data_IF_936791926346
#
_entry.id   IF_936791926346
#
_cell.length_a   1.000
_cell.length_b   1.000
_cell.length_c   1.000
_cell.angle_alpha   90.00
_cell.angle_beta   90.00
_cell.angle_gamma   90.00
#
_symmetry.space_group_name_H-M   'P 1'
#
loop_
_entity.id
_entity.type
_entity.pdbx_description
1 polymer ?
#
# COMPACT_ATOMS: atom_id res chain seq x y z
N UNK A 1 2.55 28.21 14.31
CA UNK A 1 2.48 27.01 14.87
C UNK A 1 0.94 26.22 14.25
N UNK A 2 -0.10 25.98 13.97
CA UNK A 2 -1.40 25.50 13.52
C UNK A 2 -0.45 24.27 12.01
N UNK A 3 0.14 25.18 11.20
CA UNK A 3 0.87 24.22 10.00
C UNK A 3 1.60 23.13 10.69
N UNK A 4 2.06 22.78 12.06
CA UNK A 4 2.64 21.65 12.49
C UNK A 4 1.34 20.59 13.19
N UNK A 5 0.81 21.09 13.78
CA UNK A 5 -0.12 20.51 14.38
C UNK A 5 -1.14 19.92 13.53
N UNK A 6 -2.18 20.46 12.32
CA UNK A 6 -2.77 19.84 10.87
C UNK A 6 -1.60 18.83 9.95
N UNK A 7 0.01 18.74 10.22
CA UNK A 7 0.63 17.34 10.21
C UNK A 7 0.96 16.65 11.45
N UNK A 8 0.96 16.92 12.27
CA UNK A 8 0.91 15.63 13.41
C UNK A 8 -0.37 15.08 13.29
N UNK A 9 -1.72 15.77 13.13
CA UNK A 9 -3.18 15.16 13.86
C UNK A 9 -3.40 14.18 12.25
N UNK A 10 -2.87 14.52 11.02
CA UNK A 10 -3.11 14.07 9.95
C UNK A 10 -2.18 13.04 10.01
N UNK A 11 -1.03 12.61 10.38
CA UNK A 11 -0.06 11.30 10.41
C UNK A 11 -0.74 10.43 11.47
N UNK A 12 -1.72 11.21 12.71
CA UNK A 12 -2.08 10.18 13.77
C UNK A 12 -3.27 9.78 12.84
N UNK A 13 -4.35 10.02 12.28
CA UNK A 13 -5.47 9.89 11.74
C UNK A 13 -5.12 8.86 10.80
N UNK A 14 -4.24 8.77 10.04
CA UNK A 14 -3.80 8.22 9.24
C UNK A 14 -3.26 6.42 9.75
N UNK A 15 -2.34 6.30 11.10
CA UNK A 15 -2.08 5.24 11.92
C UNK A 15 -3.44 4.73 12.23
N UNK A 16 -3.99 5.81 12.78
CA UNK A 16 -5.23 5.36 13.65
C UNK A 16 -6.18 4.36 12.34
N UNK A 17 -6.57 5.02 11.48
CA UNK A 17 -7.15 4.06 10.15
C UNK A 17 -6.42 2.52 10.01
N UNK A 18 -4.80 2.86 10.00
CA UNK A 18 -4.25 1.23 9.49
C UNK A 18 -4.16 0.46 11.18
N UNK A 19 -4.29 1.16 12.31
CA UNK A 19 -4.48 0.18 13.53
C UNK A 19 -5.66 -0.62 13.56
N UNK A 20 -6.63 0.58 13.45
CA UNK A 20 -8.01 -0.10 13.09
C UNK A 20 -8.26 -1.12 12.43
N UNK A 21 -7.65 -1.43 10.87
CA UNK A 21 -7.62 -2.49 9.64
C UNK A 21 -6.66 -3.60 10.79
N UNK A 22 -5.68 -3.49 10.92
CA UNK A 22 -4.94 -4.16 11.81
C UNK A 22 -6.14 -5.37 12.67
N UNK A 23 -6.55 -4.51 13.84
CA UNK A 23 -7.88 -5.33 15.04
C UNK A 23 -8.74 -5.98 13.99
N UNK A 24 -9.24 -5.63 12.65
CA UNK A 24 -10.17 -5.97 12.13
C UNK A 24 -9.17 -7.80 11.64
N UNK A 25 -8.30 -7.51 11.06
CA UNK A 25 -7.54 -8.66 10.64
C UNK A 25 -7.34 -9.77 12.12
N UNK A 26 -7.02 -9.21 13.14
CA UNK A 26 -6.74 -10.11 14.56
C UNK A 26 -8.34 -10.80 14.42
N UNK A 27 -9.40 -10.01 14.42
CA UNK A 27 -10.54 -10.58 14.64
C UNK A 27 -10.96 -11.88 13.63
N UNK A 28 -10.99 -11.16 12.24
CA UNK A 28 -11.06 -12.10 11.16
C UNK A 28 -10.51 -13.72 10.99
N UNK A 29 -9.24 -13.49 11.59
CA UNK A 29 -8.06 -14.61 11.97
C UNK A 29 -9.26 -15.57 13.12
N UNK A 30 -9.50 -15.00 14.37
CA UNK A 30 -10.26 -15.51 15.38
C UNK A 30 -11.57 -16.18 14.66
N UNK A 31 -12.15 -15.34 13.62
CA UNK A 31 -13.35 -16.23 13.17
C UNK A 31 -13.42 -17.27 12.00
N UNK A 32 -11.84 -17.78 11.95
CA UNK A 32 -11.55 -18.33 10.55
C UNK A 32 -11.75 -17.91 9.12
N UNK A 33 -12.39 -16.44 9.18
CA UNK A 33 -12.61 -15.93 8.01
C UNK A 33 -11.54 -15.74 7.19
N UNK A 34 -10.71 -16.05 6.67
CA UNK A 34 -9.63 -15.93 5.96
C UNK A 34 -9.49 -15.60 4.44
N UNK A 35 -10.93 -15.01 4.00
CA UNK A 35 -11.03 -14.03 2.82
C UNK A 35 -10.53 -12.87 3.35
N UNK A 36 -11.40 -12.27 4.37
CA UNK A 36 -11.38 -11.52 5.20
C UNK A 36 -10.05 -10.98 5.63
N UNK A 37 -9.50 -11.90 6.49
CA UNK A 37 -7.87 -11.42 6.27
C UNK A 37 -6.94 -11.20 5.23
N UNK A 38 -7.15 -11.60 4.04
CA UNK A 38 -6.39 -11.66 2.84
C UNK A 38 -6.85 -9.90 2.27
N UNK A 39 -8.30 -9.46 2.07
CA UNK A 39 -8.55 -8.64 1.69
C UNK A 39 -7.92 -7.29 2.63
N UNK A 40 -8.07 -7.47 3.52
CA UNK A 40 -7.43 -6.54 4.62
C UNK A 40 -6.07 -6.47 4.69
N UNK A 41 -4.82 -7.97 4.77
CA UNK A 41 -3.51 -7.88 4.64
C UNK A 41 -3.33 -7.09 3.12
N UNK A 42 -4.10 -6.96 1.77
CA UNK A 42 -4.09 -6.49 1.15
C UNK A 42 -4.19 -4.63 0.88
N UNK A 43 -4.98 -4.41 1.48
CA UNK A 43 -5.41 -2.84 2.17
C UNK A 43 -4.39 -2.69 2.73
N UNK A 44 -3.93 -2.81 3.84
CA UNK A 44 -2.47 -2.84 4.64
C UNK A 44 -1.26 -2.21 3.75
N UNK A 45 -0.76 -3.37 2.68
CA UNK A 45 0.13 -3.79 2.43
C UNK A 45 0.24 -2.60 1.05
N UNK A 46 -1.11 -1.84 0.64
CA UNK A 46 -1.12 -0.89 -0.52
C UNK A 46 -0.34 -1.17 -1.77
N UNK A 47 -0.57 -0.90 -2.91
CA UNK A 47 -0.34 -0.98 -3.79
C UNK A 47 1.97 -1.14 -3.79
N UNK A 48 2.48 -2.22 -3.96
CA UNK A 48 3.44 -2.83 -4.30
C UNK A 48 3.84 -1.81 -5.21
N UNK A 49 4.52 -0.36 -5.41
CA UNK A 49 5.34 0.24 -6.53
C UNK A 49 6.25 -0.77 -6.67
N UNK A 50 5.84 -1.39 -7.62
CA UNK A 50 6.82 -1.96 -8.60
C UNK A 50 7.94 -0.92 -9.81
N UNK A 51 8.69 -0.07 -8.68
CA UNK A 51 9.81 0.80 -9.63
C UNK A 51 10.31 -0.13 -10.79
N UNK A 52 9.38 0.04 -11.68
CA UNK A 52 10.53 -0.01 -13.08
C UNK A 52 11.37 0.82 -12.96
N UNK A 53 13.15 0.47 -12.38
CA UNK A 53 13.90 0.88 -12.30
C UNK A 53 14.25 0.86 -13.87
N UNK A 54 14.39 1.92 -14.57
CA UNK A 54 15.26 1.34 -15.94
C UNK A 54 16.34 1.01 -15.77
N UNK A 55 16.38 -0.38 -16.77
CA UNK A 55 17.83 -1.16 -16.73
C UNK A 55 18.47 -0.47 -17.71
N UNK A 56 19.64 0.34 -17.27
CA UNK A 56 20.59 0.64 -18.05
C UNK A 56 20.90 -0.27 -18.84
N UNK A 57 21.04 0.09 -20.36
CA UNK A 57 21.81 -1.08 -21.36
C UNK A 57 23.38 -0.35 -21.33
N UNK A 58 24.25 -0.95 -22.02
CA UNK A 58 25.56 -0.72 -21.92
C UNK A 58 26.18 0.75 -22.19
N UNK A 59 25.07 1.41 -22.57
CA UNK A 59 25.32 2.74 -23.01
C UNK A 59 24.71 3.63 -22.60
N UNK A 60 24.17 2.82 -21.31
CA UNK A 60 23.83 4.28 -20.15
C UNK A 60 22.21 4.70 -20.29
N UNK A 61 21.91 4.39 -21.61
CA UNK A 61 20.51 4.50 -22.14
C UNK A 61 19.32 3.88 -21.23
N UNK A 62 18.46 4.55 -20.51
CA UNK A 62 17.50 3.81 -19.81
C UNK A 62 16.67 3.07 -20.57
N UNK A 63 16.44 1.56 -20.41
CA UNK A 63 15.52 0.85 -21.08
C UNK A 63 14.11 0.61 -20.41
N UNK A 64 13.03 1.55 -20.57
CA UNK A 64 11.56 0.87 -20.36
C UNK A 64 11.11 -0.20 -20.73
N UNK A 65 10.82 -1.41 -19.94
CA UNK A 65 10.13 -2.32 -20.67
C UNK A 65 8.65 -2.33 -19.79
N UNK A 66 7.47 -1.40 -20.70
CA UNK A 66 5.98 -1.15 -20.21
C UNK A 66 5.78 -2.37 -19.44
N UNK A 67 5.22 -2.13 -17.97
CA UNK A 67 4.04 -2.84 -17.35
C UNK A 67 2.85 -2.67 -18.20
N UNK A 68 1.96 -3.48 -18.77
CA UNK A 68 0.50 -2.95 -19.66
C UNK A 68 -0.10 -3.73 -18.41
N UNK A 69 -0.71 -2.29 -17.27
CA UNK A 69 -1.89 -2.49 -16.53
C UNK A 69 -3.25 -2.56 -17.95
N UNK A 70 -3.81 -3.85 -17.94
CA UNK A 70 -5.25 -4.58 -18.07
C UNK A 70 -5.87 -3.86 -17.49
N UNK A 71 -6.59 -2.53 -17.81
CA UNK A 71 -7.62 -1.95 -17.21
C UNK A 71 -9.09 -3.18 -17.40
N UNK A 72 -9.24 -3.81 -16.69
CA UNK A 72 -10.53 -4.52 -16.51
C UNK A 72 -12.22 -3.56 -16.35
N UNK A 73 -12.36 -3.78 -17.29
CA UNK A 73 -13.68 -3.24 -17.84
C UNK A 73 -14.86 -4.34 -17.65
#
# INVERSE_FOLDING_TARGET
MKNKECKKSARQYKRKYFDNLAAQAEYAVKNNDIRKVYNITYQIAGKKRVLEKPIKNKQGKAHHQGGTNQKMG
#
